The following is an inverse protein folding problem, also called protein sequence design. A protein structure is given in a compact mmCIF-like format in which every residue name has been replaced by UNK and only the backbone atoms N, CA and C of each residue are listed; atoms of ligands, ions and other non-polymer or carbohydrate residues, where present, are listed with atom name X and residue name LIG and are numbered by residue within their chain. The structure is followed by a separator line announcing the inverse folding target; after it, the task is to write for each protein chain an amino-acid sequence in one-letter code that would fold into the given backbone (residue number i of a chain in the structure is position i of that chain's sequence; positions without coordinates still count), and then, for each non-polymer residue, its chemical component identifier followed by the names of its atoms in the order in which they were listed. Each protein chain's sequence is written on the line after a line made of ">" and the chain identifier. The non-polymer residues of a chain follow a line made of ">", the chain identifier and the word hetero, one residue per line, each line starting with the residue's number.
data_IF_096679143925
#
_entry.id   IF_096679143925
#
_cell.length_a   1.000
_cell.length_b   1.000
_cell.length_c   1.000
_cell.angle_alpha   90.00
_cell.angle_beta   90.00
_cell.angle_gamma   90.00
#
_symmetry.space_group_name_H-M   'P 1'
#
loop_
_entity.id
_entity.type
_entity.pdbx_description
1 polymer ?
#
# COMPACT_ATOMS: atom_id res chain seq x y z
N UNK A 1 38.99 -4.10 -3.11
CA UNK A 1 39.72 -2.62 -2.88
C UNK A 1 39.36 -1.80 -4.41
N UNK A 2 38.02 -1.28 -4.11
CA UNK A 2 37.31 -0.54 -4.89
C UNK A 2 37.14 1.19 -4.67
N UNK A 3 37.66 2.14 -4.89
CA UNK A 3 37.61 3.48 -3.96
C UNK A 3 36.60 4.41 -4.44
N UNK A 4 35.88 4.71 -3.42
CA UNK A 4 35.09 5.47 -3.42
C UNK A 4 35.39 7.28 -3.77
N UNK A 5 35.10 7.68 -4.56
CA UNK A 5 35.37 9.49 -4.74
C UNK A 5 34.31 9.51 -4.41
N UNK A 6 34.93 10.62 -3.03
CA UNK A 6 34.38 12.58 -2.99
C UNK A 6 33.19 12.88 -2.98
N UNK A 7 33.28 13.54 -2.28
CA UNK A 7 31.99 14.41 -2.04
C UNK A 7 32.38 15.71 -3.00
N UNK A 8 31.93 16.61 -3.39
CA UNK A 8 31.97 18.10 -3.59
C UNK A 8 30.47 18.58 -4.10
N UNK A 9 29.45 19.56 -3.45
CA UNK A 9 29.44 21.28 -3.25
C UNK A 9 28.54 20.90 -4.07
N UNK A 10 27.46 21.75 -3.65
CA UNK A 10 26.65 23.32 -3.95
C UNK A 10 25.62 23.58 -3.12
N UNK A 11 25.85 24.72 -2.95
CA UNK A 11 25.38 25.92 -2.00
C UNK A 11 23.52 25.59 -1.53
N UNK A 12 23.40 25.80 -0.77
CA UNK A 12 22.33 26.38 0.30
C UNK A 12 22.26 27.99 0.29
N UNK A 13 21.65 28.35 -0.76
CA UNK A 13 20.75 29.68 -0.60
C UNK A 13 19.60 29.87 0.64
N UNK A 14 19.66 30.52 1.29
CA UNK A 14 18.72 30.93 2.47
C UNK A 14 18.11 31.79 1.70
N UNK A 15 16.53 31.46 1.65
CA UNK A 15 15.66 32.85 1.71
C UNK A 15 14.49 32.92 2.94
N UNK A 16 14.88 33.74 3.63
CA UNK A 16 13.79 34.89 4.68
C UNK A 16 12.50 34.37 4.82
N UNK A 17 11.81 33.79 5.94
CA UNK A 17 11.18 34.46 6.76
C UNK A 17 9.51 34.80 6.27
N UNK A 18 8.99 35.10 7.60
CA UNK A 18 7.53 35.88 7.68
C UNK A 18 6.15 34.57 7.94
N UNK A 19 5.46 33.98 9.16
CA UNK A 19 5.35 34.45 10.26
C UNK A 19 4.14 35.65 9.81
N UNK A 20 2.18 34.55 10.07
CA UNK A 20 1.03 34.88 10.76
C UNK A 20 0.58 33.87 11.32
N UNK A 21 0.10 34.21 12.50
CA UNK A 21 -0.98 33.88 13.55
C UNK A 21 -2.61 34.09 13.10
N UNK A 22 -3.46 33.47 12.71
CA UNK A 22 -4.85 33.98 13.10
C UNK A 22 -5.64 32.75 13.73
N UNK A 23 -6.36 32.68 14.70
CA UNK A 23 -7.14 32.18 15.46
C UNK A 23 -8.82 32.80 14.94
N UNK A 24 -9.62 31.75 14.66
CA UNK A 24 -11.60 32.06 14.79
C UNK A 24 -12.02 30.92 14.04
N UNK A 25 -12.71 30.07 15.02
CA UNK A 25 -14.28 29.98 15.22
C UNK A 25 -15.17 30.15 14.45
N UNK A 26 -16.16 29.48 14.46
CA UNK A 26 -17.27 29.19 13.85
C UNK A 26 -17.55 29.02 12.28
N UNK A 27 -18.85 28.29 12.04
CA UNK A 27 -19.95 27.75 12.86
C UNK A 27 -20.87 27.16 12.24
N UNK A 28 -21.67 26.21 13.23
CA UNK A 28 -22.90 25.20 12.41
C UNK A 28 -23.51 26.14 11.86
N UNK A 29 -23.99 25.87 10.77
CA UNK A 29 -25.12 25.35 10.37
C UNK A 29 -25.45 25.00 8.73
N UNK A 30 -26.16 23.72 8.84
CA UNK A 30 -26.79 23.01 8.14
C UNK A 30 -28.11 23.97 8.34
N UNK A 31 -29.00 23.93 6.98
CA UNK A 31 -30.34 24.41 6.95
C UNK A 31 -30.22 25.31 4.84
N UNK A 32 -31.74 25.01 4.26
CA UNK A 32 -32.69 23.95 4.35
C UNK A 32 -32.92 24.22 3.07
N UNK A 33 -34.28 23.32 2.73
CA UNK A 33 -35.46 23.57 2.44
C UNK A 33 -35.45 23.20 0.59
N UNK A 34 -36.25 22.26 -0.05
CA UNK A 34 -37.80 21.98 0.52
C UNK A 34 -38.24 20.32 0.04
N UNK A 35 -38.65 19.75 0.48
CA UNK A 35 -39.76 19.05 0.11
C UNK A 35 -40.88 18.68 1.20
N UNK A 36 -41.94 19.49 1.24
CA UNK A 36 -43.23 19.03 2.02
C UNK A 36 -44.14 18.17 1.50
N UNK A 37 -44.19 16.94 2.69
CA UNK A 37 -46.12 16.58 2.69
C UNK A 37 -46.32 15.88 3.71
N UNK A 38 -47.11 16.27 4.74
CA UNK A 38 -48.21 15.52 5.72
C UNK A 38 -47.68 13.91 6.01
N UNK A 39 -47.86 13.78 7.44
CA UNK A 39 -48.83 13.29 8.33
C UNK A 39 -48.75 12.59 9.23
N UNK A 40 -49.58 13.40 10.47
CA UNK A 40 -50.33 12.66 11.88
C UNK A 40 -49.86 11.61 12.55
N UNK A 41 -49.42 12.12 14.15
CA UNK A 41 -49.97 11.50 15.30
C UNK A 41 -49.47 9.56 15.28
N UNK A 42 -48.63 10.00 16.40
CA UNK A 42 -48.81 9.57 17.58
C UNK A 42 -47.91 8.95 18.41
N UNK A 43 -47.99 9.49 19.79
CA UNK A 43 -46.63 8.55 20.59
C UNK A 43 -46.63 7.39 21.05
N UNK A 44 -45.49 6.88 21.10
CA UNK A 44 -44.96 5.64 22.47
C UNK A 44 -43.34 5.69 22.47
N UNK A 45 -43.24 5.49 23.83
CA UNK A 45 -41.67 5.51 24.08
C UNK A 45 -41.92 3.91 23.97
N UNK A 46 -40.36 3.72 23.87
CA UNK A 46 -39.55 2.18 24.00
C UNK A 46 -38.28 1.79 24.16
N UNK A 47 -37.93 2.03 25.74
CA UNK A 47 -36.86 1.52 25.95
C UNK A 47 -36.01 0.29 25.15
N UNK A 48 -35.21 0.16 24.85
CA UNK A 48 -34.65 -1.36 24.09
C UNK A 48 -33.16 -1.20 24.23
N UNK A 49 -32.61 -1.29 25.21
CA UNK A 49 -31.26 -2.19 25.06
C UNK A 49 -30.82 -3.38 24.33
N UNK A 50 -30.20 -2.63 22.94
CA UNK A 50 -29.68 -4.08 22.44
C UNK A 50 -28.08 -3.86 22.12
N UNK A 51 -27.40 -4.62 22.98
CA UNK A 51 -26.14 -5.16 22.78
C UNK A 51 -25.66 -5.11 21.24
N UNK A 52 -25.43 -3.93 20.66
CA UNK A 52 -24.25 -4.36 19.08
C UNK A 52 -23.06 -5.44 19.55
N UNK A 53 -23.47 -6.17 19.51
CA UNK A 53 -22.62 -7.19 19.17
C UNK A 53 -21.48 -6.27 17.89
N UNK A 54 -20.68 -6.14 17.92
CA UNK A 54 -19.84 -5.69 16.60
C UNK A 54 -19.36 -7.60 15.93
N UNK A 55 -20.05 -7.03 14.67
CA UNK A 55 -20.00 -8.69 13.98
C UNK A 55 -18.67 -8.29 13.94
N UNK A 56 -17.42 -9.08 14.07
CA UNK A 56 -16.66 -9.61 13.60
C UNK A 56 -16.41 -9.50 11.56
N UNK A 57 -16.46 -9.20 11.31
CA UNK A 57 -15.78 -8.78 10.23
C UNK A 57 -15.24 -10.76 10.04
N UNK A 58 -15.76 -11.30 8.74
CA UNK A 58 -15.26 -12.48 8.22
C UNK A 58 -14.05 -12.25 8.16
N UNK A 59 -12.54 -12.69 8.94
CA UNK A 59 -11.32 -12.56 7.89
C UNK A 59 -11.49 -13.02 6.92
N UNK A 60 -10.87 -12.40 5.46
CA UNK A 60 -12.01 -12.86 4.15
C UNK A 60 -10.73 -14.15 4.36
N UNK A 61 -11.29 -15.36 4.18
CA UNK A 61 -10.42 -16.89 3.80
C UNK A 61 -9.13 -16.76 2.37
N UNK A 62 -8.65 -17.26 2.70
CA UNK A 62 -7.06 -16.51 1.66
C UNK A 62 -8.10 -16.61 0.26
N UNK A 63 -7.83 -15.79 -0.62
CA UNK A 63 -8.68 -15.43 -1.91
C UNK A 63 -8.04 -16.72 -3.10
N UNK A 64 -6.68 -17.68 -3.01
CA UNK A 64 -6.27 -18.22 -3.73
C UNK A 64 -5.10 -18.75 -3.05
N UNK A 65 -5.27 -20.39 -2.62
CA UNK A 65 -4.26 -21.51 -2.60
C UNK A 65 -2.97 -21.59 -3.74
N UNK A 66 -1.86 -21.04 -3.46
CA UNK A 66 -1.05 -21.85 -4.97
C UNK A 66 -0.51 -22.87 -4.23
N UNK A 67 -0.48 -23.81 -5.39
CA UNK A 67 -0.59 -25.20 -5.25
C UNK A 67 1.00 -25.88 -4.71
N UNK A 68 0.89 -26.58 -3.74
CA UNK A 68 2.34 -27.12 -3.30
C UNK A 68 3.89 -27.04 -3.81
N UNK A 69 3.74 -26.09 -4.57
CA UNK A 69 5.28 -25.61 -5.56
C UNK A 69 6.27 -25.28 -4.19
N UNK A 70 7.36 -26.47 -4.35
CA UNK A 70 8.36 -26.56 -4.08
C UNK A 70 9.06 -25.24 -3.10
N UNK A 71 8.35 -23.99 -3.71
CA UNK A 71 9.19 -22.48 -2.97
C UNK A 71 8.14 -21.61 -2.97
N UNK A 72 7.58 -21.19 -1.91
CA UNK A 72 6.62 -20.48 -1.66
C UNK A 72 7.09 -18.68 -1.09
N UNK A 73 6.67 -17.79 -1.07
CA UNK A 73 6.94 -16.79 -0.50
C UNK A 73 5.35 -16.26 0.07
N UNK A 74 5.38 -15.90 1.34
CA UNK A 74 4.48 -15.48 1.97
C UNK A 74 4.80 -14.08 2.92
N UNK A 75 3.72 -13.69 3.27
CA UNK A 75 3.46 -12.51 3.94
C UNK A 75 3.90 -12.91 5.61
N UNK A 76 5.03 -12.28 6.23
CA UNK A 76 5.51 -12.09 7.53
C UNK A 76 4.24 -12.82 8.44
N UNK A 77 3.18 -11.28 8.84
CA UNK A 77 2.46 -10.83 9.64
C UNK A 77 1.30 -12.02 9.64
N UNK A 78 0.47 -12.31 8.76
CA UNK A 78 -0.34 -13.54 8.44
C UNK A 78 -0.64 -14.73 7.78
N UNK A 79 1.28 -15.03 6.98
CA UNK A 79 1.50 -16.10 6.53
C UNK A 79 0.05 -16.11 5.46
N UNK A 80 0.00 -14.95 5.20
CA UNK A 80 -0.91 -15.39 3.28
C UNK A 80 0.28 -15.53 2.22
N UNK A 81 0.18 -16.32 1.81
CA UNK A 81 0.66 -16.46 0.34
C UNK A 81 0.72 -15.46 -0.70
N UNK A 82 1.93 -14.90 -0.76
CA UNK A 82 2.22 -13.82 -1.61
C UNK A 82 2.60 -14.16 -2.94
N UNK A 83 3.34 -15.02 -3.74
CA UNK A 83 4.15 -15.57 -5.02
C UNK A 83 4.71 -16.78 -4.53
N UNK A 84 4.62 -17.72 -6.24
CA UNK A 84 5.38 -18.89 -6.41
C UNK A 84 7.23 -18.14 -6.41
N UNK A 85 7.83 -19.19 -6.44
CA UNK A 85 9.28 -19.03 -6.65
C UNK A 85 9.52 -18.89 -8.44
N UNK A 86 8.55 -19.38 -8.89
CA UNK A 86 8.55 -19.80 -10.16
C UNK A 86 8.19 -18.40 -11.10
N UNK A 87 7.73 -17.04 -10.22
CA UNK A 87 7.20 -16.04 -10.80
C UNK A 87 8.35 -14.68 -10.33
N UNK A 88 9.19 -15.32 -9.67
CA UNK A 88 10.59 -14.53 -9.04
C UNK A 88 11.45 -14.30 -10.73
N UNK A 89 11.47 -13.06 -11.53
CA UNK A 89 11.99 -11.94 -12.04
C UNK A 89 13.54 -12.05 -11.35
N UNK A 90 13.62 -11.03 -10.23
CA UNK A 90 14.88 -10.97 -9.74
C UNK A 90 15.22 -10.92 -8.61
N UNK A 91 16.31 -11.08 -7.72
CA UNK A 91 16.35 -10.80 -6.26
C UNK A 91 17.53 -9.13 -6.34
N UNK A 92 17.69 -8.55 -7.34
CA UNK A 92 19.17 -7.53 -7.04
C UNK A 92 17.92 -6.54 -7.12
N UNK A 93 17.12 -5.91 -7.11
CA UNK A 93 16.24 -4.89 -6.31
C UNK A 93 16.58 -4.68 -4.96
N UNK A 94 16.41 -3.27 -4.62
CA UNK A 94 16.28 -3.12 -3.46
C UNK A 94 15.19 -2.03 -3.23
N UNK A 95 14.91 -1.59 -2.19
CA UNK A 95 14.16 -0.67 -1.40
C UNK A 95 14.40 0.11 -0.07
N UNK A 96 13.30 0.66 0.68
CA UNK A 96 13.56 1.39 1.64
C UNK A 96 14.18 0.70 2.53
N UNK A 97 13.20 -0.20 3.16
CA UNK A 97 13.91 -1.28 4.34
C UNK A 97 15.00 -2.50 3.53
N UNK A 98 15.69 -2.36 2.69
CA UNK A 98 16.71 -3.31 1.87
C UNK A 98 16.59 -3.52 0.83
N UNK A 99 17.16 -5.25 0.99
CA UNK A 99 16.96 -6.21 -0.14
C UNK A 99 15.29 -6.45 -1.02
N UNK A 100 15.11 -6.08 -2.22
CA UNK A 100 13.84 -6.26 -2.44
C UNK A 100 13.40 -7.37 -3.81
N UNK A 101 12.57 -8.15 -3.89
CA UNK A 101 12.62 -8.92 -4.86
C UNK A 101 11.71 -8.36 -6.14
N UNK A 102 12.02 -8.90 -7.32
CA UNK A 102 10.88 -8.45 -8.83
C UNK A 102 10.15 -9.62 -9.09
N UNK A 103 8.93 -10.04 -8.88
CA UNK A 103 8.10 -10.90 -9.15
C UNK A 103 7.49 -10.33 -10.44
N UNK A 104 6.90 -11.36 -11.11
CA UNK A 104 6.01 -11.45 -12.65
C UNK A 104 4.70 -11.54 -12.12
N UNK A 105 4.28 -12.23 -11.38
CA UNK A 105 2.94 -12.02 -10.58
C UNK A 105 2.72 -12.22 -9.05
N UNK A 106 1.32 -11.51 -8.69
CA UNK A 106 1.42 -11.62 -6.99
C UNK A 106 -0.30 -11.98 -6.56
N UNK A 107 -0.56 -12.72 -5.78
CA UNK A 107 -1.72 -13.18 -4.78
C UNK A 107 -2.44 -12.41 -3.69
N UNK A 108 -3.25 -11.97 -3.26
CA UNK A 108 -3.55 -11.91 -2.00
C UNK A 108 -3.28 -10.38 -1.44
N UNK A 109 -2.81 -9.25 -3.05
CA UNK A 109 -2.73 -8.03 -2.47
C UNK A 109 -3.52 -7.10 -3.06
N UNK A 110 -3.40 -6.18 -2.95
CA UNK A 110 -4.34 -4.62 -3.17
C UNK A 110 -3.44 -3.87 -3.57
N UNK A 111 -3.52 -2.89 -4.39
CA UNK A 111 -3.16 -2.02 -5.12
C UNK A 111 -3.79 -0.55 -4.69
N UNK A 112 -3.00 0.23 -4.22
CA UNK A 112 -3.09 1.89 -4.03
C UNK A 112 -3.52 2.67 -5.14
N UNK A 113 -3.49 3.94 -4.72
CA UNK A 113 -3.28 5.18 -6.01
C UNK A 113 -2.11 4.93 -6.86
N UNK A 114 -1.91 5.15 -7.91
CA UNK A 114 -0.61 5.38 -8.61
C UNK A 114 0.05 6.52 -8.02
N UNK A 115 0.88 6.13 -7.95
CA UNK A 115 2.05 7.69 -7.77
C UNK A 115 3.36 7.68 -8.82
N UNK A 116 3.81 9.49 -9.26
CA UNK A 116 4.87 9.30 -10.19
C UNK A 116 5.54 9.78 -8.83
N UNK A 117 6.59 8.63 -9.05
CA UNK A 117 8.31 8.22 -8.27
C UNK A 117 9.53 8.43 -9.14
N UNK A 118 10.37 9.36 -8.58
CA UNK A 118 11.94 9.17 -9.01
C UNK A 118 12.62 8.10 -8.43
N UNK A 119 12.43 7.05 -8.92
CA UNK A 119 13.67 6.34 -8.82
C UNK A 119 15.45 6.46 -9.39
N UNK A 120 16.27 5.32 -9.03
CA UNK A 120 17.29 5.05 -9.46
C UNK A 120 17.32 4.66 -10.78
N UNK A 121 16.61 4.87 -11.44
CA UNK A 121 16.32 4.57 -12.99
C UNK A 121 15.55 5.23 -13.83
N UNK A 122 15.04 6.05 -13.24
CA UNK A 122 14.70 7.32 -13.81
C UNK A 122 12.56 7.67 -13.01
N UNK A 123 12.23 8.12 -13.91
CA UNK A 123 10.79 8.46 -13.56
C UNK A 123 9.52 6.74 -14.00
N UNK A 124 9.21 6.50 -12.87
CA UNK A 124 8.05 5.61 -12.63
C UNK A 124 6.84 6.25 -12.08
N UNK A 125 5.61 5.49 -12.57
CA UNK A 125 4.52 5.27 -12.07
C UNK A 125 4.30 4.28 -11.25
N UNK A 126 3.99 4.52 -9.84
CA UNK A 126 4.20 3.17 -9.13
C UNK A 126 3.07 3.25 -7.86
N UNK A 127 2.47 1.69 -7.90
CA UNK A 127 1.15 1.86 -7.28
C UNK A 127 1.66 1.13 -5.92
N UNK A 128 1.63 1.43 -4.83
CA UNK A 128 1.72 0.78 -3.46
C UNK A 128 0.55 -0.50 -3.20
N UNK A 129 1.80 -1.43 -2.65
CA UNK A 129 1.27 -2.86 -2.41
C UNK A 129 1.04 -2.91 -1.45
N UNK A 130 0.20 -3.89 -0.77
CA UNK A 130 -0.26 -4.03 0.30
C UNK A 130 -1.01 -5.57 0.75
N UNK A 131 -0.71 -6.12 1.81
CA UNK A 131 -1.54 -7.85 1.81
C UNK A 131 -2.96 -7.36 2.25
N UNK A 132 -3.97 -7.90 1.74
CA UNK A 132 -5.25 -7.86 1.67
C UNK A 132 -5.84 -8.55 2.85
N UNK A 133 -4.75 -9.25 3.76
CA UNK A 133 -5.55 -9.93 4.56
C UNK A 133 -5.10 -9.39 6.21
N UNK A 134 -3.80 -8.10 6.40
CA UNK A 134 -3.34 -7.80 7.08
C UNK A 134 -3.26 -6.28 7.06
N UNK A 135 -3.29 -6.40 5.72
CA UNK A 135 -2.99 -4.94 5.40
C UNK A 135 -1.61 -3.94 5.17
N UNK A 136 -1.01 -4.88 5.86
CA UNK A 136 0.76 -4.46 6.18
C UNK A 136 1.03 -3.83 4.42
N UNK A 137 2.04 -3.17 4.21
CA UNK A 137 2.65 -2.63 3.37
C UNK A 137 3.49 -3.38 2.28
N UNK A 138 3.59 -4.02 1.46
CA UNK A 138 5.03 -5.13 1.13
C UNK A 138 5.79 -4.69 0.35
N UNK A 139 5.29 -3.76 -0.51
CA UNK A 139 6.25 -3.01 -1.71
C UNK A 139 5.64 -2.10 -2.28
N UNK A 140 6.00 -1.87 -3.99
CA UNK A 140 5.56 -1.53 -4.75
C UNK A 140 4.88 -2.52 -5.91
N UNK A 141 4.08 -1.70 -7.07
CA UNK A 141 3.84 -2.35 -8.51
C UNK A 141 4.11 -1.23 -9.14
N UNK A 142 4.92 -1.74 -10.89
CA UNK A 142 5.22 -0.68 -11.59
C UNK A 142 4.03 -0.65 -12.39
N UNK A 143 3.34 0.44 -12.54
CA UNK A 143 1.89 0.68 -13.18
C UNK A 143 2.64 1.54 -14.41
N UNK A 144 3.52 2.35 -14.57
CA UNK A 144 4.19 2.90 -15.53
C UNK A 144 5.83 3.36 -15.82
N UNK A 145 6.86 3.11 -16.83
CA UNK A 145 7.95 3.36 -16.72
C UNK A 145 8.15 4.43 -17.96
N UNK A 146 8.34 5.34 -17.87
CA UNK A 146 8.36 6.33 -18.91
C UNK A 146 9.59 6.66 -20.05
N UNK A 147 11.00 6.00 -19.62
CA UNK A 147 11.94 4.84 -20.32
C UNK A 147 11.45 4.09 -20.87
N UNK A 148 11.74 3.38 -22.31
CA UNK A 148 12.01 2.56 -23.21
C UNK A 148 12.53 1.30 -22.41
N UNK A 149 14.06 1.47 -21.94
CA UNK A 149 14.44 0.83 -21.09
C UNK A 149 14.05 0.29 -19.82
N UNK A 150 13.28 0.60 -19.46
CA UNK A 150 12.51 0.15 -18.31
C UNK A 150 11.14 -0.28 -18.53
N UNK A 151 10.72 -0.14 -19.22
CA UNK A 151 9.31 -0.83 -19.98
C UNK A 151 8.82 -2.21 -19.37
N UNK A 152 10.02 -3.17 -19.31
CA UNK A 152 9.75 -4.52 -18.72
C UNK A 152 9.40 -4.78 -17.44
N UNK A 153 9.82 -2.98 -16.90
CA UNK A 153 9.35 -3.90 -15.39
C UNK A 153 7.29 -3.45 -14.71
N UNK A 154 6.83 -2.83 -16.45
CA UNK A 154 5.64 -2.25 -16.22
C UNK A 154 4.77 -3.77 -15.89
N UNK A 155 3.91 -3.75 -15.01
CA UNK A 155 2.82 -4.64 -14.57
C UNK A 155 3.34 -5.42 -13.38
N UNK A 156 4.57 -5.64 -13.26
CA UNK A 156 5.27 -6.48 -12.37
C UNK A 156 5.97 -5.80 -10.68
N UNK A 157 5.68 -6.71 -9.71
CA UNK A 157 5.81 -6.41 -8.14
C UNK A 157 6.89 -6.42 -7.89
N UNK A 158 7.31 -5.41 -6.77
CA UNK A 158 8.67 -5.43 -5.58
C UNK A 158 7.83 -5.36 -4.71
N UNK A 159 8.40 -6.27 -4.02
CA UNK A 159 8.02 -7.11 -2.43
C UNK A 159 9.33 -7.11 -1.72
N UNK A 160 9.82 -5.88 -0.95
CA UNK A 160 11.02 -5.93 0.61
C UNK A 160 10.84 -7.21 0.99
N UNK A 161 12.05 -8.30 0.85
CA UNK A 161 12.48 -9.12 2.37
C UNK A 161 12.14 -8.92 4.05
N UNK A 162 11.85 -7.60 4.23
CA UNK A 162 11.58 -7.30 5.82
C UNK A 162 10.39 -7.63 5.39
N UNK A 163 9.10 -8.06 4.57
CA UNK A 163 7.86 -8.17 4.95
C UNK A 163 7.06 -9.73 4.30
N UNK A 164 8.32 -10.23 3.68
CA UNK A 164 8.28 -11.52 2.93
C UNK A 164 8.70 -12.70 3.89
N UNK A 165 8.23 -13.84 4.39
CA UNK A 165 9.06 -15.39 4.82
C UNK A 165 9.12 -15.96 3.35
N UNK A 166 10.38 -16.76 3.34
CA UNK A 166 10.42 -17.87 2.50
C UNK A 166 9.96 -19.35 2.88
N UNK A 167 9.16 -19.86 2.64
CA UNK A 167 8.65 -21.31 3.27
C UNK A 167 9.28 -22.36 2.64
N UNK A 168 9.75 -23.52 3.19
CA UNK A 168 10.29 -24.88 2.92
C UNK A 168 10.68 -25.26 1.83
N UNK A 169 11.59 -25.72 1.07
CA UNK A 169 12.17 -25.91 0.11
C UNK A 169 13.65 -25.32 -0.41
N UNK A 170 14.36 -24.68 -0.25
CA UNK A 170 15.12 -23.86 -0.45
C UNK A 170 16.62 -25.01 0.04
N UNK A 171 16.40 -26.16 -0.15
CA UNK A 171 17.31 -26.77 0.07
C UNK A 171 18.88 -27.21 -1.54
#
# INVERSE_FOLDING_TARGET
>A
MFLIKLRGWRDQSACARRGARARAAGDRRCSRLMWAASACCSRQAGEGGGSATAARTPVKTFQAYLPPAHRTYSCIHCRAHLASHDELISKSFQGSQGRAYLFNSVVNVGCGPAEERVLLTGLHAVADIYCECCKTMLGWKYEHAFESSQKYKEGKFIIELAHMVKENGWD
#
